data_IF_262508060853
#
_entry.id   IF_262508060853
#
_cell.length_a   1.000
_cell.length_b   1.000
_cell.length_c   1.000
_cell.angle_alpha   90.00
_cell.angle_beta   90.00
_cell.angle_gamma   90.00
#
_symmetry.space_group_name_H-M   'P 1'
#
loop_
_entity.id
_entity.type
_entity.pdbx_description
1 polymer ?
#
# COMPACT_ATOMS: atom_id res chain seq x y z
N UNK A 1 14.83 4.25 -25.24
CA UNK A 1 15.40 3.49 -23.91
C UNK A 1 15.44 3.98 -22.77
N UNK A 2 14.64 3.82 -21.71
CA UNK A 2 14.58 4.58 -20.07
C UNK A 2 15.66 4.12 -19.75
N UNK A 3 16.70 5.00 -18.69
CA UNK A 3 17.80 4.42 -18.28
C UNK A 3 17.39 4.52 -16.90
N UNK A 4 17.23 3.61 -16.13
CA UNK A 4 16.79 3.64 -14.81
C UNK A 4 18.34 3.78 -13.92
N UNK A 5 18.35 4.30 -13.13
CA UNK A 5 19.27 4.72 -11.90
C UNK A 5 19.18 3.34 -10.87
N UNK A 6 20.35 2.31 -10.59
CA UNK A 6 20.53 1.49 -9.91
C UNK A 6 21.00 1.66 -8.71
N UNK A 7 20.55 1.35 -7.51
CA UNK A 7 21.28 1.78 -6.10
C UNK A 7 22.24 0.77 -5.69
N UNK A 8 23.20 1.34 -5.36
CA UNK A 8 24.38 0.58 -5.40
C UNK A 8 24.61 0.27 -4.26
N UNK A 9 23.90 1.28 -2.86
CA UNK A 9 24.08 1.78 -1.58
C UNK A 9 23.48 1.77 -0.43
N UNK A 10 24.16 1.64 0.42
CA UNK A 10 23.37 1.71 2.32
C UNK A 10 21.73 2.68 2.51
N UNK A 11 21.79 3.73 1.65
CA UNK A 11 20.56 4.69 2.26
C UNK A 11 19.68 3.87 1.24
N UNK A 12 19.09 2.90 1.93
CA UNK A 12 18.44 1.57 0.54
C UNK A 12 17.12 2.31 0.43
N UNK A 13 16.51 3.16 1.04
CA UNK A 13 15.05 3.95 1.45
C UNK A 13 15.22 5.66 1.07
N UNK A 14 16.39 6.02 0.48
CA UNK A 14 16.18 7.50 -0.22
C UNK A 14 16.90 7.51 -1.52
N UNK A 15 16.33 8.96 -1.87
CA UNK A 15 16.55 9.24 -3.25
C UNK A 15 16.35 8.45 -4.56
N UNK A 16 16.80 8.72 -5.84
CA UNK A 16 17.02 7.97 -7.32
C UNK A 16 16.79 6.25 -7.19
N UNK A 17 16.33 5.84 -7.16
CA UNK A 17 16.18 4.44 -7.38
C UNK A 17 14.54 3.40 -7.72
N UNK A 18 14.51 2.60 -7.62
CA UNK A 18 13.01 1.75 -7.71
C UNK A 18 13.10 0.94 -6.81
N UNK A 19 12.11 0.85 -5.95
CA UNK A 19 11.32 0.67 -4.85
C UNK A 19 10.13 -0.49 -5.07
N UNK A 20 9.84 -1.06 -4.74
CA UNK A 20 8.69 -2.29 -4.59
C UNK A 20 8.21 -1.98 -3.34
N UNK A 21 6.89 -1.35 -3.14
CA UNK A 21 6.33 -1.38 -1.44
C UNK A 21 5.15 -2.07 -1.46
N UNK A 22 5.05 -2.96 -0.30
CA UNK A 22 3.47 -3.43 -0.14
C UNK A 22 3.09 -3.16 1.09
N UNK A 23 1.70 -2.77 0.74
CA UNK A 23 0.88 -1.96 2.03
C UNK A 23 -0.20 -3.57 2.26
N UNK A 24 -0.01 -3.84 3.45
CA UNK A 24 -1.22 -4.37 3.94
C UNK A 24 -2.25 -3.82 4.83
N UNK A 25 -3.59 -4.41 4.70
CA UNK A 25 -4.91 -3.88 5.24
C UNK A 25 -4.22 -4.64 6.72
N UNK A 26 -4.82 -4.19 7.57
CA UNK A 26 -4.60 -4.55 8.73
C UNK A 26 -5.91 -5.51 9.33
N UNK A 27 -4.88 -6.67 9.71
CA UNK A 27 -5.50 -8.32 10.37
C UNK A 27 -5.76 -8.64 8.80
N UNK A 28 -5.38 -8.70 7.63
CA UNK A 28 -5.41 -8.71 6.16
C UNK A 28 -6.91 -9.03 6.01
N UNK A 29 -7.50 -7.81 6.50
CA UNK A 29 -9.32 -7.75 6.01
C UNK A 29 -8.94 -8.25 4.86
N UNK A 30 -9.86 -7.89 3.59
CA UNK A 30 -10.27 -8.44 2.56
C UNK A 30 -11.25 -6.72 1.83
N UNK A 31 -10.52 -5.88 2.02
CA UNK A 31 -11.26 -4.66 1.98
C UNK A 31 -11.14 -4.20 0.26
N UNK A 32 -9.70 -4.31 -0.05
CA UNK A 32 -9.70 -4.22 -1.40
C UNK A 32 -10.26 -4.56 -2.90
N UNK A 33 -10.71 -6.07 -2.17
CA UNK A 33 -11.49 -6.44 -3.64
C UNK A 33 -11.78 -8.25 -3.07
N UNK A 34 -11.97 -8.97 -4.52
CA UNK A 34 -12.11 -10.52 -4.31
C UNK A 34 -11.02 -11.10 -5.34
N UNK A 35 -10.60 -12.06 -5.13
CA UNK A 35 -10.04 -12.98 -6.49
C UNK A 35 -11.33 -14.02 -7.35
N UNK A 36 -11.20 -13.56 -8.47
CA UNK A 36 -12.26 -14.15 -9.08
C UNK A 36 -11.27 -14.67 -10.50
N UNK A 37 -11.83 -15.33 -11.46
CA UNK A 37 -11.47 -15.39 -12.82
C UNK A 37 -12.49 -14.54 -13.97
N UNK A 38 -11.63 -14.05 -14.47
CA UNK A 38 -12.15 -12.91 -15.51
C UNK A 38 -11.31 -13.27 -16.65
N UNK A 39 -12.04 -13.63 -18.19
CA UNK A 39 -11.64 -13.97 -19.08
C UNK A 39 -10.55 -15.28 -19.15
N UNK A 40 -10.80 -15.78 -18.00
CA UNK A 40 -10.24 -17.52 -18.02
C UNK A 40 -8.91 -17.17 -16.87
N UNK A 41 -8.44 -15.79 -16.59
CA UNK A 41 -7.48 -15.57 -15.89
C UNK A 41 -7.52 -15.36 -14.58
N UNK A 42 -6.75 -15.59 -13.67
CA UNK A 42 -7.23 -15.17 -12.10
C UNK A 42 -6.71 -13.73 -11.94
N UNK A 43 -7.85 -12.84 -11.65
CA UNK A 43 -7.61 -11.53 -11.47
C UNK A 43 -7.94 -11.15 -9.85
N UNK A 44 -7.90 -10.11 -9.17
CA UNK A 44 -8.58 -9.60 -7.98
C UNK A 44 -9.44 -8.63 -9.08
N UNK A 45 -10.51 -8.55 -8.56
CA UNK A 45 -11.82 -7.70 -8.64
C UNK A 45 -11.63 -6.85 -7.58
N UNK A 46 -11.83 -5.31 -7.73
CA UNK A 46 -11.09 -4.54 -7.04
C UNK A 46 -12.80 -3.96 -6.75
N UNK A 47 -13.05 -3.92 -4.90
CA UNK A 47 -13.74 -2.76 -4.52
C UNK A 47 -13.78 -1.25 -4.65
N UNK A 48 -14.86 -0.86 -4.29
CA UNK A 48 -15.12 0.50 -4.29
C UNK A 48 -13.51 1.42 -3.92
N UNK A 49 -13.35 0.71 -2.69
CA UNK A 49 -12.34 1.09 -1.90
C UNK A 49 -11.01 0.67 -3.28
N UNK A 50 -11.30 -0.30 -3.55
CA UNK A 50 -9.68 -0.72 -3.84
C UNK A 50 -9.42 -0.07 -5.49
N UNK A 51 -10.84 0.21 -6.28
CA UNK A 51 -10.70 1.34 -7.31
C UNK A 51 -10.14 2.42 -7.01
N UNK A 52 -10.53 3.14 -5.69
CA UNK A 52 -10.41 4.61 -5.73
C UNK A 52 -8.96 4.54 -5.37
N UNK A 53 -8.08 3.63 -4.15
CA UNK A 53 -6.69 3.37 -4.42
C UNK A 53 -5.76 3.37 -5.66
N UNK A 54 -6.19 2.23 -6.60
CA UNK A 54 -5.77 2.05 -7.99
C UNK A 54 -5.72 3.31 -8.55
N UNK A 55 -6.93 4.16 -8.69
CA UNK A 55 -6.77 5.43 -9.37
C UNK A 55 -5.76 6.33 -9.03
N UNK A 56 -5.74 6.28 -7.68
CA UNK A 56 -4.82 7.30 -6.94
C UNK A 56 -3.63 7.19 -7.28
N UNK A 57 -3.34 5.59 -7.42
CA UNK A 57 -1.98 5.04 -7.92
C UNK A 57 -1.25 6.03 -9.12
N UNK A 58 -2.33 5.92 -10.46
CA UNK A 58 -2.10 6.04 -11.95
C UNK A 58 -2.14 7.25 -11.78
N UNK A 59 -2.74 8.30 -10.56
CA UNK A 59 -1.96 9.52 -10.87
C UNK A 59 -1.26 10.09 -10.14
N UNK A 60 -0.37 9.31 -9.54
CA UNK A 60 0.53 9.56 -8.46
C UNK A 60 1.89 10.38 -9.13
N UNK A 61 2.01 10.76 -10.41
CA UNK A 61 3.24 10.96 -11.27
C UNK A 61 2.53 12.68 -10.76
N UNK A 62 0.85 12.86 -11.32
CA UNK A 62 0.84 14.39 -11.61
C UNK A 62 0.93 15.24 -9.78
N UNK A 63 0.91 14.31 -9.24
CA UNK A 63 1.15 14.79 -7.92
C UNK A 63 2.54 14.74 -7.18
N UNK A 64 2.99 13.75 -7.43
CA UNK A 64 4.31 13.78 -7.09
C UNK A 64 5.39 13.90 -9.01
N UNK A 65 5.54 14.69 -9.44
CA UNK A 65 6.27 14.14 -10.61
C UNK A 65 7.64 13.70 -11.03
N UNK A 66 8.62 13.89 -9.38
CA UNK A 66 9.73 12.62 -9.79
C UNK A 66 9.27 11.41 -9.24
N UNK A 67 8.01 10.66 -9.35
CA UNK A 67 7.68 9.49 -8.53
C UNK A 67 6.77 8.99 -10.16
N UNK A 68 7.47 7.59 -10.41
CA UNK A 68 6.64 7.38 -11.67
C UNK A 68 6.31 5.56 -11.29
N UNK A 69 5.36 5.67 -11.69
CA UNK A 69 4.34 4.25 -11.28
C UNK A 69 5.09 3.10 -12.27
N UNK A 70 5.86 2.09 -11.89
CA UNK A 70 6.18 1.06 -12.86
C UNK A 70 5.29 -0.22 -12.92
N UNK A 71 4.45 -0.56 -11.99
CA UNK A 71 3.90 -1.39 -12.00
C UNK A 71 2.74 -1.67 -10.37
N UNK A 72 1.57 -2.05 -10.55
CA UNK A 72 0.64 -2.08 -9.13
C UNK A 72 0.09 -3.66 -9.40
N UNK A 73 -0.43 -4.39 -8.11
CA UNK A 73 -1.41 -5.32 -8.41
C UNK A 73 -2.33 -5.00 -6.95
N UNK A 74 -3.19 -4.85 -7.59
CA UNK A 74 -4.04 -4.81 -5.89
C UNK A 74 -4.60 -6.52 -6.07
N UNK A 75 -4.75 -6.62 -4.54
CA UNK A 75 -4.92 -8.20 -3.75
C UNK A 75 -6.15 -7.41 -3.00
N UNK A 76 -7.17 -8.77 -2.67
CA UNK A 76 -8.25 -8.68 -1.36
C UNK A 76 -7.55 -7.94 -0.30
N UNK A 77 -6.49 -8.05 0.35
CA UNK A 77 -5.80 -7.71 1.61
C UNK A 77 -4.52 -6.64 1.34
N UNK A 78 -4.26 -6.67 0.90
CA UNK A 78 -2.87 -6.02 0.29
C UNK A 78 -2.85 -5.22 -1.59
N UNK A 79 -1.73 -4.42 -0.96
CA UNK A 79 -1.21 -3.73 -2.26
C UNK A 79 0.09 -3.90 -2.90
N UNK A 80 0.88 -4.05 -4.05
CA UNK A 80 1.42 -4.02 -4.11
C UNK A 80 1.98 -3.31 -5.11
N UNK A 81 2.96 -2.18 -5.15
CA UNK A 81 3.53 -1.25 -5.76
C UNK A 81 4.85 -0.96 -6.22
N UNK A 82 5.35 -0.84 -7.51
CA UNK A 82 6.35 -0.52 -7.97
C UNK A 82 6.65 0.81 -8.05
N UNK A 83 7.35 1.36 -7.56
CA UNK A 83 7.70 2.83 -8.27
C UNK A 83 9.34 3.34 -8.55
N UNK A 84 9.50 3.85 -9.03
CA UNK A 84 10.65 4.72 -9.38
C UNK A 84 10.66 6.10 -9.17
N UNK A 85 11.57 6.39 -8.55
CA UNK A 85 11.83 7.87 -7.83
C UNK A 85 13.30 8.37 -8.86
N UNK A 86 12.65 9.20 -9.83
CA UNK A 86 13.54 9.85 -10.52
C UNK A 86 14.39 10.65 -10.51
N UNK A 87 14.33 11.63 -8.99
CA UNK A 87 15.38 13.13 -9.03
C UNK A 87 14.97 12.92 -7.19
N UNK A 88 16.39 12.85 -6.54
CA UNK A 88 16.56 13.00 -5.55
C UNK A 88 16.34 14.51 -4.39
N UNK A 89 15.03 14.18 -3.72
CA UNK A 89 14.06 15.79 -3.35
C UNK A 89 14.61 15.43 -1.92
N UNK A 90 15.15 14.42 -1.41
CA UNK A 90 15.76 14.36 -0.22
C UNK A 90 14.66 13.77 1.01
N UNK A 91 13.48 13.52 0.25
CA UNK A 91 12.52 12.52 0.76
C UNK A 91 12.90 11.10 0.59
N UNK A 92 12.49 10.02 1.85
CA UNK A 92 12.54 8.71 1.79
C UNK A 92 11.35 8.44 1.13
N UNK A 93 11.55 7.02 0.82
CA UNK A 93 10.54 6.63 -0.13
C UNK A 93 8.95 5.57 1.37
N UNK A 94 9.67 5.74 2.29
CA UNK A 94 8.52 5.70 3.75
C UNK A 94 7.91 7.14 4.32
N UNK A 95 8.55 8.34 3.52
CA UNK A 95 7.55 9.51 3.78
C UNK A 95 6.64 9.46 2.42
N UNK A 96 7.03 9.19 1.54
CA UNK A 96 6.53 8.93 -0.23
C UNK A 96 5.05 7.73 0.22
N UNK A 97 5.31 6.54 1.12
CA UNK A 97 4.33 5.80 1.28
C UNK A 97 3.25 6.01 2.42
N UNK A 98 3.91 7.09 3.74
CA UNK A 98 3.23 7.59 4.51
C UNK A 98 2.28 8.74 3.98
N UNK A 99 2.21 9.29 3.42
CA UNK A 99 1.49 10.33 2.24
C UNK A 99 0.54 9.74 1.87
N UNK A 100 1.00 8.70 0.80
CA UNK A 100 -0.24 7.46 0.38
C UNK A 100 -1.27 7.47 0.96
N UNK A 101 -0.68 6.28 2.38
CA UNK A 101 -1.82 5.57 3.48
C UNK A 101 -2.36 6.94 4.03
N UNK A 102 -1.99 7.93 4.28
CA UNK A 102 -2.70 8.79 5.13
C UNK A 102 -3.66 9.46 3.67
N UNK A 103 -3.67 9.79 2.48
CA UNK A 103 -4.43 9.82 1.96
C UNK A 103 -5.54 9.05 1.41
N UNK A 104 -5.46 7.77 1.35
CA UNK A 104 -5.89 6.98 1.60
C UNK A 104 -7.11 6.30 2.35
N UNK A 105 -6.93 6.84 3.69
CA UNK A 105 -7.49 7.09 4.72
C UNK A 105 -8.42 7.69 4.80
N UNK A 106 -8.66 9.04 4.13
CA UNK A 106 -9.61 9.73 3.56
C UNK A 106 -10.33 9.67 3.07
N UNK A 107 -9.77 8.21 1.88
CA UNK A 107 -10.84 7.50 0.93
C UNK A 107 -11.87 6.50 1.74
N UNK A 108 -11.44 6.13 2.56
CA UNK A 108 -12.37 5.15 3.31
C UNK A 108 -13.45 5.50 4.33
N UNK A 109 -13.23 6.64 4.96
CA UNK A 109 -14.26 7.90 5.25
C UNK A 109 -15.43 7.81 4.50
N UNK A 110 -15.13 7.93 3.36
CA UNK A 110 -16.41 8.15 1.81
C UNK A 110 -16.87 7.05 1.49
N UNK A 111 -16.02 5.97 1.11
CA UNK A 111 -16.43 4.81 0.42
C UNK A 111 -16.77 3.85 1.73
N UNK A 112 -16.28 3.22 2.62
CA UNK A 112 -16.60 2.71 3.74
C UNK A 112 -18.03 3.61 4.61
N UNK A 113 -18.98 2.97 5.01
CA UNK A 113 -19.70 4.07 5.68
C UNK A 113 -18.90 3.35 7.17
N UNK A 114 -19.25 4.26 8.42
CA UNK A 114 -18.54 3.87 9.32
C UNK A 114 -18.83 2.55 9.87
N UNK A 115 -18.08 1.54 9.79
CA UNK A 115 -18.26 0.00 10.60
C UNK A 115 -18.79 0.22 11.87
N UNK A 116 -20.03 0.35 12.11
CA UNK A 116 -20.89 0.21 13.57
C UNK A 116 -19.66 -0.91 14.42
N UNK A 117 -19.37 0.11 15.57
CA UNK A 117 -18.70 -0.18 16.26
C UNK A 117 -18.61 -2.19 16.79
N UNK A 118 -17.86 -2.79 16.55
CA UNK A 118 -18.01 -3.86 17.22
C UNK A 118 -17.23 -3.73 18.17
N UNK A 119 -18.07 -4.01 19.08
CA UNK A 119 -18.41 -4.05 20.47
C UNK A 119 -17.72 -5.35 20.74
N UNK A 120 -16.23 -5.37 20.98
CA UNK A 120 -15.53 -6.36 21.71
C UNK A 120 -15.31 -5.99 23.47
N UNK A 121 -16.32 -6.22 24.20
CA UNK A 121 -16.51 -6.01 25.81
C UNK A 121 -15.45 -6.22 26.08
N UNK A 122 -14.33 -5.99 26.80
CA UNK A 122 -13.63 -5.81 27.55
C UNK A 122 -14.18 -6.55 28.86
N UNK A 123 -13.71 -7.35 29.57
CA UNK A 123 -14.26 -8.30 30.50
C UNK A 123 -13.67 -6.82 31.72
N UNK A 124 -14.36 -6.40 32.46
CA UNK A 124 -14.07 -5.26 33.86
C UNK A 124 -13.08 -6.38 34.94
N UNK A 125 -11.76 -6.07 35.45
CA UNK A 125 -11.02 -6.14 36.53
C UNK A 125 -11.10 -4.95 36.89
N UNK A 126 -10.97 -4.46 37.68
CA UNK A 126 -11.44 -2.91 38.63
C UNK A 126 -9.71 -2.48 39.17
N UNK A 127 -10.16 -0.66 39.34
CA UNK A 127 -9.57 -0.14 40.14
C UNK A 127 -8.99 1.22 39.84
N UNK A 128 -9.07 2.03 39.83
CA UNK A 128 -8.41 3.88 40.03
C UNK A 128 -7.87 4.61 39.21
N UNK A 129 -8.67 5.24 38.99
CA UNK A 129 -8.08 6.84 39.13
C UNK A 129 -7.93 7.42 37.75
N UNK A 130 -8.69 8.78 37.57
CA UNK A 130 -8.08 9.92 37.08
C UNK A 130 -7.09 10.15 36.29
N UNK A 131 -6.79 10.68 35.41
CA UNK A 131 -6.49 11.57 34.83
C UNK A 131 -6.75 12.02 33.20
N UNK A 132 -6.99 13.39 33.05
CA UNK A 132 -7.75 13.79 32.17
C UNK A 132 -7.05 13.70 31.05
N UNK A 133 -7.67 13.05 29.94
CA UNK A 133 -6.85 12.51 28.67
C UNK A 133 -7.59 13.84 27.67
N UNK A 134 -7.17 14.09 26.72
CA UNK A 134 -7.78 15.25 25.86
C UNK A 134 -7.94 14.01 24.59
N UNK A 135 -9.00 14.28 24.46
CA UNK A 135 -9.77 13.66 23.27
C UNK A 135 -9.09 13.86 22.13
N UNK A 136 -8.22 12.82 21.25
CA UNK A 136 -7.32 12.85 20.55
C UNK A 136 -8.23 11.18 19.67
N UNK A 137 -9.54 11.61 19.06
CA UNK A 137 -9.76 10.48 18.47
C UNK A 137 -8.68 9.64 17.53
N UNK A 138 -8.28 8.36 18.22
CA UNK A 138 -7.34 7.49 17.33
C UNK A 138 -7.82 7.29 15.95
N UNK A 139 -8.03 7.50 15.30
CA UNK A 139 -8.15 7.54 13.81
C UNK A 139 -7.31 6.36 13.23
N UNK A 140 -7.70 5.07 13.23
CA UNK A 140 -6.67 4.18 12.95
C UNK A 140 -6.49 3.71 11.46
N UNK A 141 -5.40 3.63 11.70
CA UNK A 141 -4.39 3.02 10.10
C UNK A 141 -5.19 2.30 9.20
N UNK A 142 -5.66 2.41 7.89
CA UNK A 142 -6.18 1.14 7.29
C UNK A 142 -5.12 0.28 7.12
N UNK A 143 -4.04 0.65 6.78
CA UNK A 143 -2.75 -0.65 6.28
C UNK A 143 -1.60 -0.22 7.81
N UNK A 144 -1.20 -1.95 7.96
CA UNK A 144 0.22 -1.79 8.74
C UNK A 144 1.46 -0.87 8.18
N UNK A 145 2.20 -1.21 8.51
CA UNK A 145 3.64 -0.65 8.41
C UNK A 145 3.97 -1.38 7.05
N UNK A 146 4.13 -0.23 6.06
CA UNK A 146 4.54 -1.25 4.47
C UNK A 146 6.03 -1.71 4.83
N UNK A 147 5.96 -2.82 4.10
CA UNK A 147 7.20 -3.59 3.78
C UNK A 147 7.69 -3.04 2.31
N UNK A 148 9.38 -2.82 2.58
CA UNK A 148 10.07 -2.09 1.37
C UNK A 148 11.04 -2.75 0.86
N UNK A 149 11.55 -2.82 -0.41
CA UNK A 149 12.35 -3.56 -1.10
C UNK A 149 13.27 -2.81 -2.25
N UNK A 150 14.07 -2.45 -2.46
CA UNK A 150 14.79 -1.43 -3.51
C UNK A 150 15.45 -2.43 -4.32
N UNK A 151 15.06 -2.28 -5.65
CA UNK A 151 15.68 -2.75 -6.57
C UNK A 151 17.14 -2.65 -7.19
N UNK A 152 18.40 -3.24 -7.18
CA UNK A 152 19.81 -2.56 -7.53
C UNK A 152 19.99 -3.13 -8.91
N UNK A 153 19.07 -4.05 -9.67
CA UNK A 153 19.31 -4.08 -11.36
C UNK A 153 18.62 -4.60 -12.00
N UNK A 154 18.57 -4.48 -13.19
CA UNK A 154 17.66 -4.82 -14.47
C UNK A 154 16.70 -6.44 -14.19
N UNK A 155 17.46 -7.09 -14.01
CA UNK A 155 17.16 -8.56 -14.12
C UNK A 155 16.01 -8.64 -12.53
N UNK A 156 16.29 -7.70 -11.70
CA UNK A 156 15.00 -7.50 -10.09
C UNK A 156 14.20 -6.64 -11.08
N UNK A 157 14.23 -5.73 -12.13
CA UNK A 157 13.11 -5.49 -12.30
C UNK A 157 12.01 -6.14 -12.51
N UNK A 158 12.76 -6.82 -14.05
CA UNK A 158 11.79 -7.69 -14.55
C UNK A 158 11.35 -8.85 -13.73
N UNK A 159 11.91 -9.65 -12.77
CA UNK A 159 11.67 -10.73 -11.75
C UNK A 159 10.45 -9.75 -10.61
N UNK A 160 10.58 -8.59 -10.92
CA UNK A 160 9.64 -7.90 -9.89
C UNK A 160 8.36 -7.91 -10.51
N UNK A 161 8.19 -7.02 -11.45
CA UNK A 161 7.17 -7.31 -12.48
C UNK A 161 6.57 -8.28 -12.67
N UNK A 162 6.93 -9.44 -13.01
CA UNK A 162 6.33 -10.59 -13.26
C UNK A 162 5.98 -11.35 -11.66
N UNK A 163 6.49 -11.05 -10.97
CA UNK A 163 6.06 -11.62 -9.56
C UNK A 163 4.83 -10.70 -8.84
N UNK A 164 4.62 -9.57 -9.18
CA UNK A 164 3.59 -8.14 -8.50
C UNK A 164 2.33 -9.43 -9.59
N UNK A 165 2.17 -9.25 -11.28
CA UNK A 165 1.58 -9.50 -12.11
C UNK A 165 1.04 -10.92 -11.63
N UNK A 166 1.96 -12.04 -11.47
CA UNK A 166 1.49 -13.35 -11.33
C UNK A 166 0.36 -13.52 -9.68
N UNK A 167 0.65 -12.40 -9.03
CA UNK A 167 -0.06 -12.56 -7.74
C UNK A 167 -1.58 -13.34 -7.96
N UNK A 168 -2.23 -12.67 -8.57
CA UNK A 168 -3.38 -13.28 -8.12
C UNK A 168 -3.84 -15.02 -8.73
N UNK A 169 -2.87 -15.59 -9.32
CA UNK A 169 -2.39 -16.60 -9.95
C UNK A 169 -2.29 -17.85 -8.71
N UNK A 170 -0.95 -17.12 -8.01
CA UNK A 170 -0.30 -17.54 -6.76
C UNK A 170 -0.96 -17.88 -6.02
N UNK A 171 -2.05 -16.67 -5.63
CA UNK A 171 -3.36 -16.56 -4.53
C UNK A 171 -4.45 -17.84 -4.78
N UNK A 172 -4.46 -18.40 -6.03
CA UNK A 172 -5.49 -19.17 -5.98
C UNK A 172 -5.22 -20.62 -6.35
N UNK A 173 -3.96 -20.64 -6.64
CA UNK A 173 -3.27 -22.19 -6.25
C UNK A 173 -2.97 -22.37 -5.09
N UNK A 174 -3.40 -21.40 -3.80
CA UNK A 174 -2.57 -22.05 -2.32
C UNK A 174 -4.16 -22.42 -1.71
#
# INVERSE_FOLDING_TARGET
MERFIWKRHKDILKGVGIYHITFVVIGRQRLLGELAIDHEEPRCLPSDLGRAISHDLDEIQQRRPYVRLLAKQLMPDHIHVLLYVTEDHGISIKEIARGMRQGWRQMTATVVPPLASVNIAPQMSSAEEHKQMSKTETQQSLFETPFFRTLAHKGQLEAMIQYIHDNPRRAMLR
#
